data_IF_034022994440
#
_entry.id   IF_034022994440
#
_cell.length_a   1.000
_cell.length_b   1.000
_cell.length_c   1.000
_cell.angle_alpha   90.00
_cell.angle_beta   90.00
_cell.angle_gamma   90.00
#
_symmetry.space_group_name_H-M   'P 1'
#
loop_
_entity.id
_entity.type
_entity.pdbx_description
1 polymer ?
#
# COMPACT_ATOMS: atom_id res chain seq x y z
N UNK A 1 -23.21 9.95 8.32
CA UNK A 1 -22.39 9.19 7.07
C UNK A 1 -23.17 8.58 6.49
N UNK A 2 -23.52 9.01 4.72
CA UNK A 2 -24.55 7.63 4.45
C UNK A 2 -23.94 6.77 3.75
N UNK A 3 -24.59 5.20 3.99
CA UNK A 3 -24.48 3.86 3.63
C UNK A 3 -23.37 4.02 2.29
N UNK A 4 -24.11 4.41 1.49
CA UNK A 4 -23.42 4.52 -0.07
C UNK A 4 -21.91 4.84 0.45
N UNK A 5 -21.53 6.05 0.67
CA UNK A 5 -20.25 6.52 1.00
C UNK A 5 -19.23 5.70 1.54
N UNK A 6 -19.72 4.44 2.49
CA UNK A 6 -19.17 3.38 2.80
C UNK A 6 -18.63 2.23 2.00
N UNK A 7 -19.33 2.56 1.05
CA UNK A 7 -19.31 1.18 -0.11
C UNK A 7 -18.58 1.54 -1.14
N UNK A 8 -18.47 3.02 -1.30
CA UNK A 8 -17.99 3.79 -2.63
C UNK A 8 -16.92 4.68 -2.57
N UNK A 9 -16.26 4.66 -2.97
CA UNK A 9 -14.81 5.68 -3.33
C UNK A 9 -15.01 6.92 -4.10
N UNK A 10 -14.84 7.86 -4.22
CA UNK A 10 -14.69 8.83 -4.82
C UNK A 10 -13.90 9.55 -5.04
N UNK A 11 -13.53 8.90 -7.18
CA UNK A 11 -12.59 9.32 -8.32
C UNK A 11 -12.49 10.41 -8.54
N UNK A 12 -13.87 11.27 -8.94
CA UNK A 12 -13.81 12.56 -9.26
C UNK A 12 -15.25 13.38 -8.80
N UNK A 13 -15.35 14.20 -8.95
CA UNK A 13 -16.49 15.06 -9.02
C UNK A 13 -17.79 14.38 -9.61
N UNK A 14 -17.89 13.46 -10.60
CA UNK A 14 -18.76 13.06 -11.42
C UNK A 14 -18.87 11.44 -10.88
N UNK A 15 -17.56 11.22 -10.31
CA UNK A 15 -17.53 9.47 -10.70
C UNK A 15 -17.03 8.75 -9.48
N UNK A 16 -18.05 7.69 -9.25
CA UNK A 16 -17.24 6.98 -7.96
C UNK A 16 -17.64 5.77 -8.60
N UNK A 17 -16.30 4.93 -7.47
CA UNK A 17 -15.89 3.49 -7.74
C UNK A 17 -16.65 2.38 -6.72
N UNK A 18 -17.28 1.68 -7.10
CA UNK A 18 -17.68 0.64 -5.76
C UNK A 18 -16.40 -0.18 -5.73
N UNK A 19 -16.56 -0.11 -3.91
CA UNK A 19 -15.30 -1.15 -3.33
C UNK A 19 -15.62 -2.13 -2.49
N UNK A 20 -17.28 -3.00 -3.00
CA UNK A 20 -17.68 -4.39 -2.84
C UNK A 20 -16.68 -4.98 -2.89
N UNK A 21 -16.70 -6.31 -2.04
CA UNK A 21 -16.08 -7.49 -2.29
C UNK A 21 -17.02 -8.31 -2.02
N UNK A 22 -17.60 -9.09 -3.48
CA UNK A 22 -17.78 -10.34 -3.05
C UNK A 22 -16.65 -11.59 -2.96
N UNK A 23 -16.79 -12.56 -1.91
CA UNK A 23 -15.29 -13.40 -1.69
C UNK A 23 -14.55 -12.64 -2.00
N UNK A 24 -13.59 -13.35 -3.07
CA UNK A 24 -11.90 -12.84 -2.95
C UNK A 24 -11.58 -11.49 -4.16
N UNK A 25 -13.30 -11.61 -4.90
CA UNK A 25 -13.12 -10.01 -6.16
C UNK A 25 -13.96 -8.76 -5.70
N UNK A 26 -13.41 -8.02 -5.62
CA UNK A 26 -13.62 -6.72 -5.53
C UNK A 26 -14.03 -6.30 -7.19
N UNK A 27 -15.61 -5.81 -7.01
CA UNK A 27 -16.00 -5.14 -7.90
C UNK A 27 -15.55 -4.37 -9.09
N UNK A 28 -14.94 -3.38 -8.54
CA UNK A 28 -14.23 -2.44 -8.62
C UNK A 28 -15.04 -1.17 -10.19
N UNK A 29 -16.69 -1.30 -9.96
CA UNK A 29 -17.33 -0.71 -11.29
C UNK A 29 -17.32 0.46 -11.24
N UNK A 30 -16.84 1.24 -11.80
CA UNK A 30 -16.88 2.89 -11.89
C UNK A 30 -18.92 3.47 -12.56
N UNK A 31 -19.41 4.31 -11.49
CA UNK A 31 -20.45 4.68 -11.97
C UNK A 31 -20.70 6.56 -11.99
N UNK A 32 -21.53 6.94 -12.98
CA UNK A 32 -21.28 8.43 -13.10
C UNK A 32 -22.18 8.84 -11.66
N UNK A 33 -22.19 10.08 -11.38
CA UNK A 33 -22.79 10.60 -10.36
C UNK A 33 -23.87 11.71 -11.16
N UNK A 34 -25.20 11.11 -11.76
CA UNK A 34 -25.75 12.06 -12.31
C UNK A 34 -26.60 12.78 -11.03
N UNK A 35 -26.51 13.65 -10.46
CA UNK A 35 -27.03 14.14 -9.21
C UNK A 35 -27.10 14.03 -7.92
N UNK A 36 -26.85 12.67 -8.04
CA UNK A 36 -27.50 12.13 -6.37
C UNK A 36 -27.21 10.89 -6.40
N UNK A 37 -27.37 10.01 -5.62
CA UNK A 37 -26.87 8.90 -5.11
C UNK A 37 -27.66 7.31 -5.34
N UNK A 38 -28.70 7.68 -6.47
CA UNK A 38 -29.64 6.57 -6.63
C UNK A 38 -29.41 5.44 -7.49
N UNK A 39 -28.43 6.03 -8.51
CA UNK A 39 -27.47 5.34 -9.60
C UNK A 39 -26.41 4.00 -8.56
N UNK A 40 -26.47 4.69 -7.57
CA UNK A 40 -25.56 3.91 -6.79
C UNK A 40 -26.25 2.75 -6.09
N UNK A 41 -26.89 3.17 -5.60
CA UNK A 41 -27.80 2.41 -4.27
C UNK A 41 -28.39 1.00 -5.73
N UNK A 42 -28.88 1.77 -6.55
CA UNK A 42 -29.38 0.55 -7.79
C UNK A 42 -28.27 -0.58 -8.05
N UNK A 43 -26.95 0.05 -8.19
CA UNK A 43 -25.81 -0.83 -8.47
C UNK A 43 -25.90 -1.92 -7.19
N UNK A 44 -25.64 -1.25 -6.06
CA UNK A 44 -25.34 -2.17 -4.80
C UNK A 44 -26.82 -3.68 -4.85
N UNK A 45 -28.10 -3.06 -5.14
CA UNK A 45 -29.13 -3.74 -4.91
C UNK A 45 -28.79 -4.70 -5.91
N UNK A 46 -28.34 -4.33 -7.60
CA UNK A 46 -28.42 -5.52 -8.65
C UNK A 46 -27.36 -6.49 -8.68
N UNK A 47 -26.24 -5.53 -8.28
CA UNK A 47 -24.37 -6.63 -7.96
C UNK A 47 -24.47 -7.09 -6.61
N UNK A 48 -24.66 -6.47 -5.71
CA UNK A 48 -24.74 -6.97 -4.77
C UNK A 48 -25.40 -7.35 -3.49
N UNK A 49 -26.40 -7.25 -4.24
CA UNK A 49 -27.90 -7.92 -3.34
C UNK A 49 -27.62 -7.01 -1.80
N UNK A 50 -27.24 -6.07 -1.70
CA UNK A 50 -27.15 -5.23 -0.82
C UNK A 50 -28.56 -4.10 -0.76
N UNK A 51 -29.38 -4.33 0.44
CA UNK A 51 -30.20 -3.56 0.23
C UNK A 51 -30.45 -2.76 1.63
N UNK A 52 -30.97 -1.60 1.46
CA UNK A 52 -30.68 0.10 2.07
C UNK A 52 -31.49 -0.64 3.65
N UNK A 53 -32.15 -1.64 3.78
CA UNK A 53 -33.05 -2.02 5.09
C UNK A 53 -32.32 -2.99 5.76
N UNK A 54 -31.38 -3.83 5.31
CA UNK A 54 -30.35 -5.17 6.06
C UNK A 54 -29.04 -4.21 6.70
N UNK A 55 -28.51 -3.22 7.59
CA UNK A 55 -27.34 -3.14 7.82
C UNK A 55 -27.07 -4.66 8.55
N UNK A 56 -27.14 -5.94 8.63
CA UNK A 56 -26.33 -7.44 9.06
C UNK A 56 -25.54 -7.41 7.70
N UNK A 57 -26.15 -7.44 6.55
CA UNK A 57 -25.27 -8.03 5.43
C UNK A 57 -24.41 -7.06 5.04
N UNK A 58 -23.53 -6.06 6.07
CA UNK A 58 -22.38 -5.71 5.85
C UNK A 58 -21.44 -6.65 6.05
N UNK A 59 -20.86 -7.27 4.99
CA UNK A 59 -19.41 -8.03 5.42
C UNK A 59 -18.58 -7.13 5.62
N UNK A 60 -17.56 -7.70 6.50
CA UNK A 60 -16.29 -7.09 6.65
C UNK A 60 -16.13 -5.51 5.89
N UNK A 61 -16.15 -4.67 6.09
CA UNK A 61 -15.24 -3.46 5.15
C UNK A 61 -14.38 -3.61 6.60
N UNK A 62 -12.73 -4.22 5.85
CA UNK A 62 -11.70 -3.63 6.06
C UNK A 62 -11.40 -2.34 5.63
N UNK A 63 -10.89 -1.55 6.40
CA UNK A 63 -10.75 -0.48 5.78
C UNK A 63 -10.04 -0.10 4.68
N UNK A 64 -10.80 1.37 3.71
CA UNK A 64 -10.22 1.18 2.47
C UNK A 64 -8.39 1.04 2.56
N UNK A 65 -7.88 0.41 1.97
CA UNK A 65 -5.94 0.62 1.48
C UNK A 65 -5.74 1.90 1.96
N UNK A 66 -5.56 2.87 2.73
CA UNK A 66 -4.43 3.64 2.87
C UNK A 66 -3.53 3.47 1.74
N UNK A 67 -3.58 4.57 0.46
CA UNK A 67 -3.30 4.62 -0.38
C UNK A 67 -1.71 3.54 -0.81
N UNK A 68 -1.34 2.58 -1.13
CA UNK A 68 -0.46 1.58 -1.10
C UNK A 68 0.77 2.17 -2.13
N UNK A 69 0.05 2.83 -3.06
CA UNK A 69 1.55 4.00 -3.82
C UNK A 69 2.15 4.74 -3.07
N UNK A 70 2.05 5.37 -1.63
CA UNK A 70 3.02 5.87 -1.13
C UNK A 70 3.68 4.45 -0.11
N UNK A 71 3.63 3.61 0.07
CA UNK A 71 4.23 2.24 0.81
C UNK A 71 4.86 1.60 -0.32
N UNK A 72 5.19 1.79 -1.67
CA UNK A 72 5.71 0.99 -2.68
C UNK A 72 7.09 2.01 -2.70
N UNK A 73 6.91 3.45 -2.33
CA UNK A 73 8.16 4.00 -2.66
C UNK A 73 9.04 4.34 -1.39
N UNK A 74 8.47 3.47 -0.10
CA UNK A 74 9.29 3.28 0.92
C UNK A 74 9.99 1.76 0.55
N UNK A 75 8.92 0.89 0.47
CA UNK A 75 9.65 -0.27 0.07
C UNK A 75 10.61 -0.31 -0.87
N UNK A 76 10.80 -0.13 -1.94
CA UNK A 76 12.00 0.13 -2.56
C UNK A 76 13.13 0.80 -1.89
N UNK A 77 12.98 2.27 -1.08
CA UNK A 77 14.33 2.66 -0.51
C UNK A 77 14.63 1.39 0.60
N UNK A 78 13.37 0.71 1.37
CA UNK A 78 13.71 -0.53 2.18
C UNK A 78 14.60 -1.62 1.84
N UNK A 79 14.47 -2.17 0.49
CA UNK A 79 14.80 -3.19 -0.23
C UNK A 79 16.46 -2.77 -0.64
N UNK A 80 16.98 -1.20 -0.57
CA UNK A 80 18.33 -1.11 -0.99
C UNK A 80 19.24 -1.71 0.65
N UNK A 81 19.79 -3.25 0.07
CA UNK A 81 20.89 -3.12 1.28
C UNK A 81 21.89 -2.20 1.18
N UNK A 82 22.44 -1.73 3.27
CA UNK A 82 23.74 -0.61 2.51
C UNK A 82 24.74 -1.12 1.59
N UNK A 83 25.01 -2.08 1.35
CA UNK A 83 25.78 -3.07 0.80
C UNK A 83 26.23 -2.29 -0.67
N UNK A 84 24.13 -2.36 -1.15
CA UNK A 84 24.46 -1.95 -2.84
C UNK A 84 24.28 -0.48 -2.67
N UNK A 85 24.11 0.51 -1.59
CA UNK A 85 24.18 1.80 -1.67
C UNK A 85 25.71 2.24 -2.00
N UNK A 86 26.45 1.44 -0.89
CA UNK A 86 28.37 1.78 -0.55
C UNK A 86 28.72 1.05 -2.03
N UNK A 87 28.47 0.22 -2.68
CA UNK A 87 28.81 -0.63 -4.47
C UNK A 87 28.50 0.61 -5.00
N UNK A 88 26.95 1.27 -5.09
CA UNK A 88 26.67 2.43 -6.13
C UNK A 88 27.79 3.42 -5.90
N UNK A 89 27.68 3.96 -4.51
CA UNK A 89 28.70 5.18 -4.11
C UNK A 89 30.13 4.80 -4.79
N UNK A 90 30.86 3.74 -4.84
CA UNK A 90 31.78 3.66 -5.63
C UNK A 90 32.04 3.25 -6.81
N UNK A 91 30.60 2.90 -7.76
CA UNK A 91 30.69 2.62 -9.02
C UNK A 91 30.49 4.18 -9.60
N UNK A 92 28.94 4.84 -9.27
CA UNK A 92 28.65 6.12 -10.06
C UNK A 92 29.35 7.20 -9.10
N UNK A 93 29.94 7.31 -7.99
CA UNK A 93 30.66 9.04 -7.39
C UNK A 93 31.82 8.56 -7.42
N UNK A 94 32.47 8.01 -7.67
CA UNK A 94 34.05 7.61 -7.96
C UNK A 94 35.09 7.77 -6.70
N UNK A 95 33.94 7.20 -5.96
CA UNK A 95 34.43 7.12 -4.36
C UNK A 95 35.50 6.13 -4.23
N UNK A 96 36.46 6.17 -4.07
CA UNK A 96 37.61 4.92 -3.91
C UNK A 96 37.32 3.94 -2.55
N UNK A 97 37.69 2.84 -2.56
CA UNK A 97 37.88 2.17 -1.70
C UNK A 97 38.30 2.88 -0.54
N UNK A 98 39.16 3.39 -0.09
CA UNK A 98 39.67 4.20 1.30
C UNK A 98 38.89 5.02 1.88
N UNK A 99 37.98 6.01 1.07
CA UNK A 99 37.06 6.64 1.68
C UNK A 99 36.29 6.31 2.21
N UNK A 100 35.33 5.24 1.40
CA UNK A 100 34.47 4.61 2.12
C UNK A 100 35.18 3.62 3.27
N UNK A 101 36.19 3.05 3.28
CA UNK A 101 36.60 2.36 4.48
C UNK A 101 36.68 3.30 5.49
N UNK A 102 37.60 4.36 5.38
CA UNK A 102 38.01 5.64 6.58
C UNK A 102 36.93 5.87 7.02
N UNK A 103 35.25 6.17 6.32
CA UNK A 103 34.10 6.91 6.85
C UNK A 103 33.68 5.79 8.41
N UNK A 104 33.91 6.61 9.43
CA UNK A 104 33.49 6.04 10.62
C UNK A 104 32.04 5.23 10.60
N UNK A 105 31.17 6.12 9.80
CA UNK A 105 29.58 6.57 9.89
C UNK A 105 29.47 4.81 9.32
N UNK A 106 29.80 4.54 7.93
CA UNK A 106 29.40 3.20 7.09
C UNK A 106 30.27 2.15 7.57
N UNK A 107 31.47 2.64 8.68
CA UNK A 107 31.70 1.25 9.65
C UNK A 107 30.66 1.15 10.76
N UNK A 108 30.05 1.83 11.47
CA UNK A 108 29.59 1.64 12.10
C UNK A 108 28.41 0.98 12.13
N UNK A 109 27.64 1.35 10.56
CA UNK A 109 26.35 1.21 10.25
C UNK A 109 26.54 -0.24 9.72
N UNK A 110 27.72 -0.77 8.84
CA UNK A 110 27.69 -2.07 8.92
C UNK A 110 28.17 -3.37 9.84
N UNK A 111 28.88 -2.71 11.35
CA UNK A 111 28.91 -3.67 12.02
C UNK A 111 27.77 -3.85 12.90
N UNK A 112 26.90 -3.19 13.34
CA UNK A 112 25.46 -3.15 13.45
C UNK A 112 24.64 -4.02 12.66
N UNK A 113 24.54 -3.95 11.63
CA UNK A 113 24.07 -4.93 10.66
C UNK A 113 24.74 -6.62 10.54
N UNK A 114 26.00 -6.82 11.36
CA UNK A 114 26.52 -7.84 11.38
C UNK A 114 26.00 -8.77 12.57
N UNK A 115 26.33 -7.34 13.82
CA UNK A 115 25.64 -7.95 15.18
C UNK A 115 24.45 -8.49 15.69
N UNK A 116 23.60 -7.74 14.72
CA UNK A 116 21.93 -8.18 14.65
C UNK A 116 21.72 -9.32 14.05
N UNK A 117 23.07 -10.11 13.27
CA UNK A 117 22.91 -11.79 12.48
C UNK A 117 23.43 -12.35 13.87
N UNK A 118 22.38 -12.72 14.77
CA UNK A 118 22.79 -13.86 15.74
C UNK A 118 23.22 -15.03 14.54
N UNK A 119 24.68 -15.18 14.76
CA UNK A 119 25.15 -16.45 13.68
C UNK A 119 24.49 -17.89 14.51
N UNK A 120 23.60 -18.85 14.03
CA UNK A 120 23.25 -20.05 14.30
C UNK A 120 24.36 -20.29 15.03
N UNK A 121 24.77 -20.71 16.41
CA UNK A 121 25.60 -21.86 16.90
C UNK A 121 25.19 -23.30 16.57
N UNK A 122 26.32 -23.73 15.34
CA UNK A 122 26.07 -24.72 14.78
C UNK A 122 26.96 -25.82 15.93
N UNK A 123 26.30 -26.43 17.14
CA UNK A 123 26.74 -27.40 17.70
C UNK A 123 26.36 -28.80 17.51
#
# INVERSE_FOLDING_TARGET
MSLVWKLFIKLNTIEAKCCVKEGEKTCGCVLKRSGGTKGLLEHLKRKHNISQKDPSQIVSIEEPPVAKKQKLMFDYLNQSSLEKDIAQMICCDNMTYQQVSSSEFLQTALKQKYTNKKIPKIW
#
